data_IF_134285657760
#
_entry.id   IF_134285657760
#
_cell.length_a   1.000
_cell.length_b   1.000
_cell.length_c   1.000
_cell.angle_alpha   90.00
_cell.angle_beta   90.00
_cell.angle_gamma   90.00
#
_symmetry.space_group_name_H-M   'P 1'
#
loop_
_entity.id
_entity.type
_entity.pdbx_description
1 polymer ?
#
# COMPACT_ATOMS: atom_id res chain seq x y z
N UNK A 1 3.35 19.12 -4.56
CA UNK A 1 3.05 18.00 -3.44
C UNK A 1 4.12 18.82 -2.51
N UNK A 2 5.83 18.22 -2.58
CA UNK A 2 6.96 18.18 -1.75
C UNK A 2 6.66 19.55 -0.66
N UNK A 3 6.12 21.12 -1.31
CA UNK A 3 6.16 22.12 -0.31
C UNK A 3 5.02 21.95 0.57
N UNK A 4 4.10 21.26 0.26
CA UNK A 4 2.90 20.97 1.28
C UNK A 4 3.53 20.73 2.85
N UNK A 5 2.41 21.45 3.69
CA UNK A 5 2.99 21.27 5.22
C UNK A 5 2.49 19.94 5.25
N UNK A 6 3.37 18.87 5.92
CA UNK A 6 3.14 17.36 6.50
C UNK A 6 3.37 16.35 5.57
N UNK A 7 3.99 17.10 4.51
CA UNK A 7 3.84 16.25 3.20
C UNK A 7 5.30 15.80 4.16
N UNK A 8 5.40 14.32 3.79
CA UNK A 8 6.68 13.45 4.07
C UNK A 8 7.53 13.00 2.30
N UNK A 9 6.92 12.03 2.04
CA UNK A 9 6.92 11.54 0.93
C UNK A 9 6.07 11.31 0.28
N UNK A 10 6.50 10.67 -1.22
CA UNK A 10 5.39 9.61 -2.22
C UNK A 10 6.42 9.18 -2.78
N UNK A 11 5.86 7.99 -3.24
CA UNK A 11 6.31 6.30 -4.04
C UNK A 11 5.67 6.80 -5.20
N UNK A 12 5.71 6.32 -6.28
CA UNK A 12 4.86 6.24 -7.80
C UNK A 12 5.07 5.27 -8.39
N UNK A 13 5.04 4.11 -9.35
CA UNK A 13 4.87 3.02 -9.58
C UNK A 13 3.74 2.90 -10.94
N UNK A 14 4.28 2.14 -11.73
CA UNK A 14 2.97 0.87 -12.72
C UNK A 14 2.99 -0.42 -12.02
N UNK A 15 1.92 -1.33 -11.81
CA UNK A 15 1.64 -2.38 -11.72
C UNK A 15 2.58 -3.49 -13.30
N UNK A 16 3.21 -4.42 -12.15
CA UNK A 16 4.01 -5.20 -13.60
C UNK A 16 3.46 -5.74 -14.67
N UNK A 17 1.90 -6.19 -14.15
CA UNK A 17 1.44 -6.87 -14.90
C UNK A 17 0.66 -6.54 -16.10
N UNK A 18 0.17 -5.11 -15.58
CA UNK A 18 -0.53 -4.07 -16.88
C UNK A 18 -0.05 -2.64 -16.16
N UNK A 19 0.89 -1.95 -17.59
CA UNK A 19 1.68 -0.56 -17.42
C UNK A 19 0.56 0.31 -17.77
N UNK A 20 -0.50 0.30 -18.06
CA UNK A 20 -1.70 1.20 -17.66
C UNK A 20 -1.81 1.24 -16.52
N UNK A 21 -1.60 0.85 -15.52
CA UNK A 21 -2.11 1.20 -14.25
C UNK A 21 -1.17 1.39 -13.45
N UNK A 22 -1.06 2.76 -12.93
CA UNK A 22 -0.15 3.48 -12.21
C UNK A 22 -1.16 3.50 -10.40
N UNK A 23 0.42 3.31 -9.90
CA UNK A 23 0.16 3.65 -8.30
C UNK A 23 0.70 4.96 -7.59
N UNK A 24 0.24 5.54 -6.99
CA UNK A 24 0.80 6.85 -6.44
C UNK A 24 0.48 6.39 -4.74
N UNK A 25 1.27 5.92 -3.66
CA UNK A 25 1.57 6.09 -2.52
C UNK A 25 1.63 7.59 -1.78
N UNK A 26 1.39 8.30 -0.95
CA UNK A 26 1.80 9.75 -0.76
C UNK A 26 1.77 9.19 1.04
N UNK A 27 3.01 9.78 2.03
CA UNK A 27 2.92 9.68 3.32
C UNK A 27 2.79 11.55 3.85
N UNK A 28 1.78 11.54 4.82
CA UNK A 28 1.64 12.23 5.26
C UNK A 28 1.80 12.63 7.08
N UNK A 29 2.47 13.17 7.70
CA UNK A 29 2.58 13.54 8.84
C UNK A 29 1.21 12.80 9.87
N UNK A 30 0.10 13.93 9.11
CA UNK A 30 -1.30 13.55 9.72
C UNK A 30 -2.23 14.18 8.88
N UNK A 31 -3.58 13.68 9.37
CA UNK A 31 -4.81 13.52 8.24
C UNK A 31 -4.86 15.02 8.13
N UNK A 32 -5.06 15.76 9.06
CA UNK A 32 -5.20 17.20 9.01
C UNK A 32 -4.07 18.01 8.08
N UNK A 33 -2.86 17.55 8.06
CA UNK A 33 -1.98 18.00 6.94
C UNK A 33 -2.33 17.96 5.51
N UNK A 34 -2.84 16.53 4.83
CA UNK A 34 -3.21 16.08 3.67
C UNK A 34 -4.85 16.66 3.74
N UNK A 35 -5.45 16.83 4.77
CA UNK A 35 -6.98 18.08 4.45
C UNK A 35 -6.48 19.44 3.58
N UNK A 36 -5.82 19.62 4.62
CA UNK A 36 -5.22 21.52 4.31
C UNK A 36 -4.97 21.28 2.90
N UNK A 37 -3.75 20.55 2.55
CA UNK A 37 -3.35 20.11 1.41
C UNK A 37 -4.36 20.14 0.03
N UNK A 38 -5.41 19.22 0.61
CA UNK A 38 -6.62 19.11 -0.82
C UNK A 38 -7.34 20.18 -0.99
N UNK A 39 -7.24 20.97 0.50
CA UNK A 39 -8.24 22.29 0.43
C UNK A 39 -7.74 23.42 -0.43
N UNK A 40 -5.95 23.70 -0.83
CA UNK A 40 -5.21 24.28 -1.35
C UNK A 40 -5.05 24.65 -2.37
N UNK A 41 -5.02 25.25 -2.89
CA UNK A 41 -4.66 26.03 -4.16
C UNK A 41 -3.89 24.77 -5.19
N UNK A 42 -2.46 24.61 -4.44
CA UNK A 42 -1.05 23.43 -4.67
C UNK A 42 -1.93 22.07 -5.18
N UNK A 43 -3.53 21.95 -4.77
CA UNK A 43 -3.56 20.66 -4.74
C UNK A 43 -4.19 20.30 -6.53
N UNK A 44 -5.26 21.72 -6.61
CA UNK A 44 -5.81 22.19 -7.78
C UNK A 44 -5.06 21.93 -8.51
N UNK A 45 -3.69 22.66 -8.61
CA UNK A 45 -2.88 22.74 -9.58
C UNK A 45 -2.42 20.77 -9.79
N UNK A 46 -2.15 20.39 -9.18
CA UNK A 46 -2.06 18.85 -8.94
C UNK A 46 -2.95 17.91 -9.59
N UNK A 47 -3.69 17.96 -9.13
CA UNK A 47 -5.46 17.31 -9.82
C UNK A 47 -5.48 17.65 -11.30
N UNK A 48 -5.86 19.31 -11.29
CA UNK A 48 -5.21 19.17 -13.44
C UNK A 48 -4.12 18.39 -13.70
N UNK A 49 -2.80 18.09 -13.37
CA UNK A 49 -2.04 17.27 -14.18
C UNK A 49 -2.41 16.05 -13.88
N UNK A 50 -2.71 15.22 -12.85
CA UNK A 50 -3.12 13.90 -12.64
C UNK A 50 -3.99 13.50 -14.04
N UNK A 51 -5.35 14.56 -13.62
CA UNK A 51 -6.40 14.23 -14.43
C UNK A 51 -6.26 14.16 -16.09
N UNK A 52 -5.01 15.33 -16.61
CA UNK A 52 -4.00 15.31 -17.98
C UNK A 52 -4.38 13.63 -18.16
N UNK A 53 -3.68 12.86 -17.53
CA UNK A 53 -3.28 11.95 -17.89
C UNK A 53 -3.66 10.54 -17.71
N UNK A 54 -5.07 10.92 -16.93
CA UNK A 54 -6.00 9.67 -16.55
C UNK A 54 -6.90 9.20 -17.37
N UNK A 55 -7.45 8.14 -17.76
CA UNK A 55 -8.30 7.21 -18.23
C UNK A 55 -10.27 7.67 -17.69
N UNK A 56 -9.81 7.19 -16.14
CA UNK A 56 -10.72 7.11 -16.02
C UNK A 56 -11.01 7.54 -14.52
N UNK A 57 -11.62 7.66 -13.69
CA UNK A 57 -11.75 7.56 -12.56
C UNK A 57 -10.84 6.86 -11.48
N UNK A 58 -10.05 7.77 -10.61
CA UNK A 58 -9.01 6.92 -9.85
C UNK A 58 -9.53 6.43 -8.56
N UNK A 59 -9.28 5.37 -7.69
CA UNK A 59 -9.32 4.70 -6.54
C UNK A 59 -8.22 5.56 -5.41
N UNK A 60 -8.77 6.84 -5.02
CA UNK A 60 -7.77 7.10 -3.69
C UNK A 60 -8.20 6.18 -2.50
N UNK A 61 -7.22 5.90 -1.47
CA UNK A 61 -7.79 5.21 -0.44
C UNK A 61 -6.95 6.40 0.64
N UNK A 62 -7.20 6.30 2.11
CA UNK A 62 -6.54 6.67 3.39
C UNK A 62 -6.63 5.29 4.04
N UNK A 63 -4.84 4.83 4.22
CA UNK A 63 -5.06 4.06 5.26
C UNK A 63 -3.76 4.08 6.38
N UNK A 64 -4.43 3.50 7.38
CA UNK A 64 -3.40 3.44 8.76
C UNK A 64 -3.25 2.26 9.06
N UNK A 65 -1.64 2.03 8.81
CA UNK A 65 -0.94 0.94 8.48
C UNK A 65 -0.40 0.48 10.53
N UNK A 66 -0.39 -0.86 10.34
CA UNK A 66 0.32 -0.90 11.53
C UNK A 66 1.82 -0.94 11.50
N UNK A 67 2.31 -0.62 11.96
CA UNK A 67 3.79 -0.81 11.36
C UNK A 67 4.26 0.45 10.48
N UNK A 68 5.52 -0.03 9.51
CA UNK A 68 6.28 1.44 8.71
C UNK A 68 6.49 0.66 7.49
N UNK A 69 5.11 1.36 6.85
CA UNK A 69 5.03 0.89 5.22
C UNK A 69 6.46 1.26 4.38
N UNK A 70 7.26 1.88 4.86
CA UNK A 70 8.32 2.75 3.65
C UNK A 70 9.02 1.45 3.23
N UNK A 71 9.36 0.38 4.65
CA UNK A 71 10.26 -0.59 3.84
C UNK A 71 9.58 -1.29 2.59
N UNK A 72 8.33 -1.67 2.81
CA UNK A 72 7.54 -2.49 1.59
C UNK A 72 7.36 -1.49 -0.02
N UNK A 73 7.45 -0.17 0.32
CA UNK A 73 7.45 0.87 -0.34
C UNK A 73 8.92 0.77 -1.51
N UNK A 74 9.94 0.50 -0.68
CA UNK A 74 11.36 0.80 -1.17
C UNK A 74 11.99 0.03 -1.38
N UNK A 75 11.02 -1.50 -1.90
CA UNK A 75 11.68 -2.85 -2.45
C UNK A 75 11.47 -2.66 -4.04
N UNK A 76 12.29 -4.17 -4.96
CA UNK A 76 12.00 -3.76 -6.06
C UNK A 76 10.93 -3.96 -6.42
N UNK A 77 10.26 -5.54 -5.74
CA UNK A 77 8.46 -5.59 -6.46
C UNK A 77 8.42 -4.94 -5.08
N UNK A 78 7.08 -4.22 -5.21
CA UNK A 78 5.78 -4.29 -4.06
C UNK A 78 5.01 -4.96 -4.35
N UNK A 79 4.46 -5.86 -3.54
CA UNK A 79 3.36 -6.50 -3.75
C UNK A 79 2.16 -5.57 -3.08
N UNK A 80 0.68 -5.25 -3.58
CA UNK A 80 -0.20 -4.37 -3.12
C UNK A 80 -1.43 -5.41 -2.96
N UNK A 81 -1.83 -5.62 -2.11
CA UNK A 81 -2.76 -6.48 -1.63
C UNK A 81 -4.44 -5.33 -1.03
N UNK A 82 -5.37 -5.57 -1.63
CA UNK A 82 -6.86 -4.87 -1.05
C UNK A 82 -7.57 -6.14 -1.01
N UNK A 83 -8.04 -5.90 0.00
CA UNK A 83 -9.40 -7.13 0.53
C UNK A 83 -10.66 -7.16 1.44
N UNK A 84 -11.06 -7.51 1.54
CA UNK A 84 -12.22 -7.80 2.79
C UNK A 84 -12.73 -8.86 3.50
N UNK A 85 -12.83 -9.17 4.47
CA UNK A 85 -13.55 -10.21 5.21
C UNK A 85 -14.56 -10.97 4.21
N UNK A 86 -14.69 -12.42 3.61
CA UNK A 86 -15.87 -13.03 2.85
C UNK A 86 -16.58 -13.71 3.97
N UNK A 87 -18.25 -13.84 3.59
CA UNK A 87 -19.45 -13.96 4.19
C UNK A 87 -19.13 -14.75 5.49
N UNK A 88 -19.72 -14.36 6.62
CA UNK A 88 -19.37 -15.16 7.61
C UNK A 88 -18.38 -15.55 8.38
N UNK A 89 -17.21 -14.40 7.73
CA UNK A 89 -16.03 -13.66 8.42
C UNK A 89 -15.52 -12.46 8.97
N UNK A 90 -15.29 -12.28 9.87
CA UNK A 90 -15.20 -11.17 10.54
C UNK A 90 -13.55 -10.50 10.44
N UNK A 91 -13.39 -9.31 10.93
CA UNK A 91 -12.37 -8.77 10.58
C UNK A 91 -10.80 -9.13 11.17
N UNK A 92 -11.16 -10.03 12.82
CA UNK A 92 -10.12 -10.52 13.15
C UNK A 92 -9.83 -11.75 12.49
N UNK A 93 -10.52 -12.31 11.72
CA UNK A 93 -10.10 -13.51 10.75
C UNK A 93 -9.48 -12.81 10.14
N UNK A 94 -9.64 -12.11 9.14
CA UNK A 94 -8.80 -11.08 8.56
C UNK A 94 -7.58 -11.11 8.90
N UNK A 95 -7.43 -10.84 9.74
CA UNK A 95 -6.13 -9.79 10.53
C UNK A 95 -5.17 -11.48 10.99
N UNK A 96 -5.72 -12.14 11.55
CA UNK A 96 -5.13 -13.65 11.99
C UNK A 96 -4.48 -14.44 10.79
N UNK A 97 -5.49 -14.54 9.35
CA UNK A 97 -4.90 -15.26 7.98
C UNK A 97 -3.86 -14.22 7.63
N UNK A 98 -3.95 -13.13 7.53
CA UNK A 98 -2.73 -12.01 7.48
C UNK A 98 -1.22 -12.56 7.93
N UNK A 99 -1.66 -12.28 9.44
CA UNK A 99 -0.22 -12.95 9.99
C UNK A 99 0.27 -13.80 9.70
N UNK A 100 -1.10 -14.90 9.75
CA UNK A 100 -0.40 -16.51 9.12
C UNK A 100 0.61 -16.50 8.13
N UNK A 101 0.28 -15.59 6.72
CA UNK A 101 0.94 -15.37 5.81
C UNK A 101 2.18 -14.95 6.05
N UNK A 102 1.98 -13.51 6.63
CA UNK A 102 3.42 -12.91 7.07
C UNK A 102 4.00 -14.00 7.78
N UNK A 103 3.82 -14.56 8.79
CA UNK A 103 4.61 -16.29 9.84
C UNK A 103 5.61 -17.01 8.23
N UNK A 104 4.96 -17.48 7.83
CA UNK A 104 4.79 -18.52 6.73
C UNK A 104 5.94 -17.95 5.87
N UNK A 105 6.24 -16.70 5.51
CA UNK A 105 6.84 -16.12 4.22
C UNK A 105 7.80 -15.75 5.18
N UNK A 106 8.19 -15.79 6.45
CA UNK A 106 9.48 -15.44 7.10
C UNK A 106 10.60 -16.46 6.49
N UNK A 107 11.60 -15.76 5.86
CA UNK A 107 12.55 -16.15 5.76
C UNK A 107 12.74 -16.95 3.90
N UNK A 108 11.70 -17.06 3.50
CA UNK A 108 11.41 -17.33 2.05
C UNK A 108 12.25 -16.80 1.31
N UNK A 109 12.97 -17.34 0.37
CA UNK A 109 13.74 -16.27 -1.03
C UNK A 109 13.32 -15.51 -1.68
N UNK A 110 13.80 -14.47 -1.89
CA UNK A 110 13.30 -13.21 -2.21
C UNK A 110 12.25 -12.29 -1.71
N UNK A 111 11.35 -12.57 -0.54
CA UNK A 111 11.01 -12.19 0.26
C UNK A 111 11.44 -10.88 1.16
N UNK A 112 11.36 -9.75 1.07
CA UNK A 112 11.43 -8.39 2.06
C UNK A 112 11.29 -8.73 3.19
N UNK A 113 11.93 -8.68 4.57
CA UNK A 113 11.74 -8.85 5.87
C UNK A 113 10.58 -7.33 6.10
N UNK A 114 9.58 -7.11 7.07
CA UNK A 114 8.88 -6.12 7.38
C UNK A 114 7.48 -5.86 6.62
N UNK A 115 6.85 -6.83 6.08
CA UNK A 115 5.33 -6.42 5.55
C UNK A 115 4.36 -5.85 6.82
N UNK A 116 3.34 -5.33 6.30
CA UNK A 116 2.26 -4.13 6.82
C UNK A 116 1.31 -4.49 6.53
N UNK A 117 0.39 -4.31 7.12
CA UNK A 117 -1.79 -4.28 7.13
C UNK A 117 -2.04 -3.37 7.36
N UNK A 118 -2.91 -2.25 6.55
CA UNK A 118 -3.86 -1.40 7.49
C UNK A 118 -4.98 -1.05 7.02
N UNK A 119 -6.37 -0.82 8.20
CA UNK A 119 -7.65 -0.52 7.49
C UNK A 119 -7.61 0.72 6.47
N UNK A 120 -8.66 0.46 5.76
CA UNK A 120 -8.84 1.56 4.60
C UNK A 120 -9.64 2.62 5.60
N UNK A 121 -9.20 4.20 5.69
CA UNK A 121 -10.32 4.91 6.94
C UNK A 121 -11.28 5.51 5.94
N UNK A 122 -12.52 5.16 6.55
CA UNK A 122 -13.54 5.07 6.19
C UNK A 122 -14.82 4.45 5.21
N UNK A 123 -13.89 3.28 4.91
CA UNK A 123 -14.80 1.89 4.20
C UNK A 123 -14.34 0.47 5.58
N UNK A 124 -15.39 0.24 6.04
CA UNK A 124 -15.15 -0.70 6.77
C UNK A 124 -14.75 -2.12 6.53
N UNK A 125 -13.86 -3.27 7.58
CA UNK A 125 -13.80 -4.11 7.17
C UNK A 125 -13.13 -4.59 5.75
N UNK A 126 -12.23 -2.95 5.31
CA UNK A 126 -11.53 -2.74 4.01
C UNK A 126 -9.71 -2.53 4.44
N UNK A 127 -9.08 -3.45 3.80
CA UNK A 127 -7.84 -3.49 4.19
C UNK A 127 -6.82 -3.58 3.30
N UNK A 128 -5.76 -2.72 3.21
CA UNK A 128 -4.81 -2.99 2.80
C UNK A 128 -3.16 -3.83 2.73
N UNK A 129 -2.89 -4.38 2.71
CA UNK A 129 -1.79 -4.84 2.58
C UNK A 129 -0.31 -4.98 2.01
N UNK A 130 0.87 -4.80 2.23
CA UNK A 130 1.65 -4.45 1.55
C UNK A 130 2.72 -5.21 1.99
N UNK A 131 3.68 -5.96 0.85
CA UNK A 131 4.76 -6.80 0.97
C UNK A 131 5.76 -6.56 0.01
N UNK A 132 6.95 -6.93 0.37
CA UNK A 132 8.24 -6.88 -0.57
C UNK A 132 8.44 -7.68 -1.42
N UNK A 133 9.31 -7.77 -2.24
CA UNK A 133 9.87 -9.30 -3.19
C UNK A 133 11.38 -8.87 -4.17
N UNK A 134 12.12 -9.66 -4.25
CA UNK A 134 13.11 -9.13 -5.12
C UNK A 134 12.78 -8.82 -6.53
N UNK A 135 11.62 -10.23 -6.76
CA UNK A 135 11.30 -10.19 -8.48
C UNK A 135 9.70 -10.46 -8.49
N UNK A 136 8.66 -9.89 -9.23
CA UNK A 136 7.55 -11.06 -9.19
C UNK A 136 7.38 -12.26 -9.19
N UNK A 137 8.13 -12.78 -9.76
CA UNK A 137 8.76 -14.64 -9.60
C UNK A 137 9.13 -14.98 -7.94
N UNK A 138 9.82 -14.25 -7.28
CA UNK A 138 9.80 -14.73 -5.60
C UNK A 138 8.71 -15.23 -5.45
N UNK A 139 7.54 -14.51 -5.36
CA UNK A 139 6.22 -14.60 -4.87
C UNK A 139 5.81 -15.92 -5.00
N UNK A 140 5.72 -16.25 -6.35
CA UNK A 140 5.03 -17.43 -6.93
C UNK A 140 5.59 -18.77 -5.94
N UNK A 141 6.94 -18.67 -5.88
CA UNK A 141 7.51 -20.22 -4.99
C UNK A 141 6.66 -20.16 -3.85
N UNK A 142 7.02 -19.64 -3.09
CA UNK A 142 6.18 -19.66 -1.77
C UNK A 142 4.69 -20.12 -1.58
N UNK A 143 4.05 -19.13 -2.66
CA UNK A 143 2.60 -19.68 -2.69
C UNK A 143 1.90 -20.54 -3.43
N UNK A 144 2.19 -21.20 -4.31
CA UNK A 144 1.74 -21.85 -5.29
C UNK A 144 3.14 -23.49 -5.03
N UNK A 145 3.64 -23.52 -4.44
CA UNK A 145 4.52 -24.94 -4.43
C UNK A 145 3.94 -26.20 -3.18
N UNK A 146 5.14 -26.17 -2.82
CA UNK A 146 4.51 -27.15 -0.93
C UNK A 146 5.28 -26.60 0.14
N UNK A 147 4.13 -26.51 1.01
CA UNK A 147 4.93 -26.17 2.38
C UNK A 147 3.63 -24.80 3.05
N UNK A 148 4.26 -24.77 4.02
CA UNK A 148 3.64 -23.80 5.10
C UNK A 148 3.46 -22.54 4.18
N UNK A 149 3.86 -21.74 3.33
CA UNK A 149 3.46 -20.38 2.64
C UNK A 149 2.00 -20.78 1.63
N UNK A 150 1.95 -22.23 0.93
CA UNK A 150 0.91 -22.40 0.08
C UNK A 150 -0.39 -22.57 1.05
N UNK A 151 -0.19 -23.30 2.22
CA UNK A 151 -0.92 -23.10 3.00
C UNK A 151 -2.21 -22.31 3.70
N UNK A 152 -1.03 -21.04 4.08
CA UNK A 152 -1.14 -19.83 4.75
C UNK A 152 -2.11 -19.09 4.16
N UNK A 153 -1.66 -18.87 2.16
CA UNK A 153 -2.68 -18.45 1.43
C UNK A 153 -3.69 -19.22 1.14
N UNK A 154 -3.45 -20.22 0.92
CA UNK A 154 -5.05 -20.98 0.81
C UNK A 154 -5.88 -20.65 2.31
N UNK A 155 -5.61 -20.55 2.99
CA UNK A 155 -6.16 -20.04 4.31
C UNK A 155 -6.81 -18.41 4.74
N UNK A 156 -6.07 -17.18 3.82
CA UNK A 156 -6.14 -16.53 3.45
C UNK A 156 -7.27 -16.12 2.63
N UNK A 157 -7.30 -17.50 1.37
CA UNK A 157 -7.91 -17.03 0.48
C UNK A 157 -9.33 -17.06 0.96
N UNK A 158 -9.81 -18.32 1.82
CA UNK A 158 -10.97 -18.86 2.48
C UNK A 158 -11.39 -18.17 3.47
N UNK A 159 -10.49 -17.08 3.74
CA UNK A 159 -11.46 -15.79 4.25
C UNK A 159 -11.34 -14.43 3.63
N UNK A 160 -10.27 -14.13 3.03
CA UNK A 160 -10.47 -13.04 2.37
C UNK A 160 -10.78 -12.87 1.00
N UNK A 161 -11.85 -11.97 0.77
CA UNK A 161 -12.11 -11.77 -0.81
C UNK A 161 -11.29 -11.00 -1.02
N UNK A 162 -9.89 -10.78 -2.27
CA UNK A 162 -8.95 -9.89 -2.09
C UNK A 162 -8.32 -9.93 -3.89
N UNK A 163 -7.67 -8.96 -3.79
CA UNK A 163 -7.05 -8.53 -5.33
C UNK A 163 -5.72 -8.45 -4.98
N UNK A 164 -4.89 -8.74 -5.68
CA UNK A 164 -3.23 -8.31 -5.59
C UNK A 164 -2.76 -7.88 -6.94
N UNK A 165 -1.42 -6.96 -6.86
CA UNK A 165 -1.06 -6.03 -7.90
C UNK A 165 0.44 -6.42 -7.55
N UNK A 166 1.25 -6.04 -8.25
CA UNK A 166 3.10 -6.07 -8.05
C UNK A 166 2.96 -4.86 -9.34
N UNK A 167 3.77 -3.66 -7.93
CA UNK A 167 4.08 -2.58 -8.63
C UNK A 167 5.60 -2.27 -8.62
N UNK A 168 6.57 -1.78 -9.07
CA UNK A 168 7.71 -1.24 -9.42
C UNK A 168 7.52 0.23 -8.63
N UNK A 169 7.97 0.59 -7.50
CA UNK A 169 7.58 1.47 -6.72
C UNK A 169 8.75 2.59 -6.90
N UNK A 170 9.10 3.87 -7.53
CA UNK A 170 10.18 4.27 -7.16
C UNK A 170 9.54 5.48 -6.33
N UNK A 171 10.79 6.06 -5.14
CA UNK A 171 10.81 7.46 -4.14
C UNK A 171 11.28 8.45 -5.59
N UNK A 172 10.03 9.31 -5.46
CA UNK A 172 9.72 10.50 -6.65
C UNK A 172 9.70 11.81 -5.70
N UNK A 173 9.28 12.13 -4.96
CA UNK A 173 9.44 12.85 -3.88
C UNK A 173 10.09 12.85 -2.26
N UNK A 174 10.56 13.55 -1.49
CA UNK A 174 10.72 13.59 -0.35
C UNK A 174 11.11 14.81 0.40
N UNK A 175 9.95 15.45 1.21
CA UNK A 175 10.43 16.34 2.16
C UNK A 175 11.99 16.29 3.22
N UNK A 176 13.41 16.59 3.40
CA UNK A 176 13.99 16.85 4.03
C UNK A 176 13.17 16.95 5.18
N UNK A 177 13.01 16.37 6.75
CA UNK A 177 12.04 16.71 7.38
C UNK A 177 13.29 17.00 8.67
N UNK A 178 13.82 18.64 8.36
CA UNK A 178 14.98 19.16 8.96
C UNK A 178 14.49 18.77 10.46
N UNK A 179 15.17 18.30 11.57
CA UNK A 179 14.97 17.54 12.65
C UNK A 179 13.64 17.18 13.68
N UNK A 180 12.58 17.45 12.30
CA UNK A 180 11.38 17.41 13.33
C UNK A 180 10.31 16.03 12.74
N UNK A 181 11.41 15.28 14.24
CA UNK A 181 10.96 13.51 14.04
C UNK A 181 9.50 13.61 13.88
N UNK A 182 8.54 12.33 12.70
CA UNK A 182 7.29 12.48 12.73
C UNK A 182 6.82 12.27 14.27
N UNK A 183 5.68 12.98 14.09
CA UNK A 183 5.14 13.62 15.71
C UNK A 183 4.67 12.35 16.13
N UNK A 184 5.28 11.65 17.55
CA UNK A 184 4.90 10.33 17.69
C UNK A 184 3.68 10.10 18.32
N UNK A 185 2.75 10.96 18.46
CA UNK A 185 1.47 10.84 18.70
C UNK A 185 0.40 11.08 17.80
N UNK A 186 0.66 11.18 16.67
CA UNK A 186 -0.09 11.02 15.23
C UNK A 186 0.62 9.93 14.51
N UNK A 187 -0.08 8.46 14.18
CA UNK A 187 0.25 7.69 13.50
C UNK A 187 0.07 8.32 11.93
N UNK A 188 1.42 8.04 11.22
CA UNK A 188 1.24 9.00 9.94
C UNK A 188 -0.21 8.68 8.82
N UNK A 189 -0.56 9.49 7.96
CA UNK A 189 -1.75 8.91 7.20
C UNK A 189 -1.11 8.64 5.34
N UNK A 190 -1.46 7.67 5.52
CA UNK A 190 -1.00 7.46 3.60
C UNK A 190 -2.42 7.46 2.57
N UNK A 191 -2.01 8.00 1.62
CA UNK A 191 -3.00 8.35 0.69
C UNK A 191 -2.50 7.00 -0.37
N UNK A 192 -3.60 6.13 -0.95
CA UNK A 192 -2.52 5.07 -1.95
C UNK A 192 -3.92 5.46 -2.71
N UNK A 193 -2.98 5.48 -4.21
CA UNK A 193 -3.91 6.26 -5.18
C UNK A 193 -3.91 5.03 -6.20
N UNK A 194 -4.80 4.97 -7.21
CA UNK A 194 -4.59 3.55 -8.10
C UNK A 194 -5.52 3.86 -9.32
N UNK A 195 -4.68 4.53 -10.51
CA UNK A 195 -5.98 4.50 -11.61
C UNK A 195 -5.31 3.78 -12.94
N UNK A 196 -6.00 4.15 -14.11
CA UNK A 196 -5.48 4.17 -15.21
C UNK A 196 -5.16 5.10 -15.77
N UNK A 197 -3.70 4.85 -16.81
CA UNK A 197 -3.19 6.42 -17.76
C UNK A 197 -3.74 6.00 -19.06
N UNK A 198 -3.91 7.14 -19.97
CA UNK A 198 -4.40 7.33 -21.36
C UNK A 198 -3.09 6.38 -22.48
#
# INVERSE_FOLDING_TARGET
>A
MAKAKGFVAAYRGFEVEDKSIHHMACLWQSAEDLKNFQSSPEYKEFDSRVKAVQAGPGNTVRVKFVGDPEKPFRCLTTEVVTGRPRSGKNFDDLIEATQGVFSALKGAPGYYPSPTYGEVVGRPATYYIILGWHTPEDHKNPVTGSGQGKDAVAKFTDVVEHSIAHVHLDMCQIRALGNSRLKVDSMPLYTVNRWETR
#
